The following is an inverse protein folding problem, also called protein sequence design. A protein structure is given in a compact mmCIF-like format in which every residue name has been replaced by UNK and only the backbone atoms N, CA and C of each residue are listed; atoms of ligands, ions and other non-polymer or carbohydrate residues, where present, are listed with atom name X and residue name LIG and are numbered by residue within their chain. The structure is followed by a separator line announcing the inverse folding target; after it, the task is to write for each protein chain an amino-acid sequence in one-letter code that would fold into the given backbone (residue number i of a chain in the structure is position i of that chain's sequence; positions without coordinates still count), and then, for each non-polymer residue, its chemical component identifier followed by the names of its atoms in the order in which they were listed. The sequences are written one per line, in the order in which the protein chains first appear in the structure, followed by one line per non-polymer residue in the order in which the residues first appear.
data_IF_741256412408
#
_entry.id   IF_741256412408
#
_cell.length_a   1.000
_cell.length_b   1.000
_cell.length_c   1.000
_cell.angle_alpha   90.00
_cell.angle_beta   90.00
_cell.angle_gamma   90.00
#
_symmetry.space_group_name_H-M   'P 1'
#
loop_
_entity.id
_entity.type
_entity.pdbx_description
1 polymer ?
#
# COMPACT_ATOMS: atom_id res chain seq x y z
N UNK A 1 35.36 -10.53 -17.36
CA UNK A 1 34.33 -10.86 -15.73
C UNK A 1 32.88 -11.29 -16.03
N UNK A 2 33.29 -13.04 -15.68
CA UNK A 2 32.14 -14.12 -15.98
C UNK A 2 30.87 -13.39 -14.79
N UNK A 3 29.81 -13.03 -15.41
CA UNK A 3 28.79 -12.68 -14.08
C UNK A 3 27.97 -14.33 -14.44
N UNK A 4 28.08 -14.76 -13.10
CA UNK A 4 27.06 -16.14 -12.82
C UNK A 4 25.67 -15.09 -12.39
N UNK A 5 24.98 -15.23 -13.81
CA UNK A 5 23.34 -14.89 -13.34
C UNK A 5 23.03 -16.07 -12.62
N UNK A 6 22.18 -15.40 -11.41
CA UNK A 6 21.17 -16.75 -10.60
C UNK A 6 20.50 -17.54 -11.51
N UNK A 7 20.95 -18.86 -10.87
CA UNK A 7 19.75 -20.05 -11.99
C UNK A 7 18.52 -19.48 -12.05
N UNK A 8 18.14 -19.06 -11.91
CA UNK A 8 16.36 -18.45 -12.01
C UNK A 8 16.21 -17.25 -13.87
N UNK A 9 17.92 -16.61 -13.84
CA UNK A 9 17.84 -15.92 -14.91
C UNK A 9 17.59 -16.26 -16.56
N UNK A 10 16.52 -17.45 -16.63
CA UNK A 10 16.74 -17.90 -18.17
C UNK A 10 16.37 -17.01 -19.13
N UNK A 11 16.98 -16.60 -20.26
CA UNK A 11 16.97 -15.41 -20.98
C UNK A 11 15.30 -15.48 -21.48
N UNK A 12 14.78 -14.66 -21.82
CA UNK A 12 13.24 -14.64 -22.05
C UNK A 12 12.22 -14.93 -21.30
N UNK A 13 12.60 -15.35 -19.74
CA UNK A 13 11.65 -15.63 -18.72
C UNK A 13 11.15 -14.33 -17.91
N UNK A 14 11.94 -13.25 -18.18
CA UNK A 14 11.44 -11.85 -17.50
C UNK A 14 10.03 -11.70 -18.21
N UNK A 15 10.11 -11.51 -19.64
CA UNK A 15 8.85 -11.38 -20.27
C UNK A 15 7.95 -11.91 -20.54
N UNK A 16 7.79 -13.37 -19.68
CA UNK A 16 6.59 -14.21 -19.58
C UNK A 16 6.20 -14.04 -18.11
N UNK A 17 7.03 -13.40 -17.25
CA UNK A 17 7.02 -13.11 -15.66
C UNK A 17 6.20 -11.79 -15.74
N UNK A 18 6.19 -10.80 -16.59
CA UNK A 18 5.27 -9.92 -16.76
C UNK A 18 3.76 -10.18 -17.50
N UNK A 19 3.96 -11.20 -19.15
CA UNK A 19 2.68 -11.13 -19.71
C UNK A 19 1.87 -12.02 -18.49
N UNK A 20 2.38 -13.04 -17.37
CA UNK A 20 1.44 -14.23 -17.04
C UNK A 20 1.73 -13.95 -15.50
N UNK A 21 1.84 -12.79 -15.22
CA UNK A 21 2.76 -13.01 -13.07
C UNK A 21 1.90 -13.86 -12.38
N UNK A 22 0.82 -14.49 -12.56
CA UNK A 22 0.00 -15.47 -11.73
C UNK A 22 0.44 -16.74 -12.56
N UNK A 23 0.99 -17.49 -13.63
CA UNK A 23 1.42 -18.30 -14.25
C UNK A 23 3.04 -18.30 -14.09
N UNK A 24 3.79 -17.74 -14.04
CA UNK A 24 5.42 -17.53 -13.70
C UNK A 24 5.76 -17.92 -12.92
N UNK A 25 5.35 -18.63 -11.35
CA UNK A 25 6.27 -18.93 -10.55
C UNK A 25 5.49 -20.36 -10.31
N UNK A 26 4.74 -21.03 -11.31
CA UNK A 26 4.30 -22.64 -11.13
C UNK A 26 3.42 -22.38 -9.75
N UNK A 27 2.50 -21.60 -9.72
CA UNK A 27 1.19 -21.37 -8.64
C UNK A 27 0.50 -23.13 -8.59
N UNK A 28 0.81 -23.26 -9.67
CA UNK A 28 0.04 -24.70 -9.71
C UNK A 28 0.58 -25.97 -9.52
N UNK A 29 1.49 -26.03 -8.63
CA UNK A 29 2.42 -27.15 -8.25
C UNK A 29 1.23 -27.45 -6.94
N UNK A 30 1.19 -28.54 -6.29
CA UNK A 30 0.67 -29.14 -5.12
C UNK A 30 0.93 -28.31 -3.61
N UNK A 31 2.40 -27.88 -4.19
CA UNK A 31 2.58 -27.37 -2.40
C UNK A 31 3.09 -26.36 -2.73
N UNK A 32 2.63 -25.35 -3.60
CA UNK A 32 2.64 -24.14 -3.40
C UNK A 32 0.81 -23.44 -3.10
N UNK A 33 0.17 -24.39 -3.87
CA UNK A 33 -1.64 -24.54 -3.78
C UNK A 33 -1.60 -24.81 -2.15
N UNK A 34 -0.93 -25.75 -1.57
CA UNK A 34 -0.87 -25.60 0.37
C UNK A 34 -0.56 -24.66 0.64
N UNK A 35 0.55 -23.93 0.50
CA UNK A 35 1.02 -22.95 0.90
C UNK A 35 0.15 -21.69 0.94
N UNK A 36 -0.63 -21.31 -0.49
CA UNK A 36 -1.55 -20.21 -0.06
C UNK A 36 -2.81 -20.54 0.21
N UNK A 37 -3.05 -22.20 0.11
CA UNK A 37 -4.45 -22.78 1.67
C UNK A 37 -4.14 -22.26 2.40
N UNK A 38 -3.00 -22.21 3.45
CA UNK A 38 -2.59 -22.03 4.49
C UNK A 38 -2.81 -20.91 5.00
N UNK A 39 -1.92 -19.61 4.31
CA UNK A 39 -1.60 -18.59 4.49
C UNK A 39 -2.73 -17.98 4.12
N UNK A 40 -3.44 -18.25 3.22
CA UNK A 40 -5.22 -17.54 3.23
C UNK A 40 -6.46 -17.94 4.15
N UNK A 41 -6.09 -19.56 5.05
CA UNK A 41 -6.77 -19.83 6.64
C UNK A 41 -5.83 -18.88 7.33
N UNK A 42 -4.29 -18.40 7.74
CA UNK A 42 -4.13 -18.11 8.37
C UNK A 42 -4.32 -16.87 8.77
N UNK A 43 -3.87 -15.89 7.65
CA UNK A 43 -4.37 -14.55 7.42
C UNK A 43 -5.23 -13.72 6.93
N UNK A 44 -6.59 -14.75 6.60
CA UNK A 44 -7.85 -14.26 6.33
C UNK A 44 -8.93 -15.13 7.30
N UNK A 45 -8.56 -16.08 6.66
CA UNK A 45 -10.44 -16.60 7.45
C UNK A 45 -10.06 -16.76 8.76
N UNK A 46 -9.21 -17.33 9.75
CA UNK A 46 -9.01 -17.34 10.75
C UNK A 46 -8.93 -16.02 11.87
N UNK A 47 -8.43 -15.00 10.88
CA UNK A 47 -8.50 -13.66 11.86
C UNK A 47 -10.28 -12.92 11.39
N UNK A 48 -10.77 -13.24 10.50
CA UNK A 48 -12.00 -13.29 10.08
C UNK A 48 -13.34 -13.55 11.13
N UNK A 49 -12.82 -14.78 11.47
CA UNK A 49 -13.88 -15.80 12.08
C UNK A 49 -13.61 -15.28 13.46
N UNK A 50 -12.69 -14.46 14.11
CA UNK A 50 -12.51 -13.97 15.40
C UNK A 50 -12.78 -12.35 15.58
N UNK A 51 -13.21 -11.93 14.24
CA UNK A 51 -13.10 -10.35 14.48
C UNK A 51 -12.19 -9.27 14.23
N UNK A 52 -11.21 -10.12 13.76
CA UNK A 52 -9.31 -9.47 14.19
C UNK A 52 -9.75 -8.81 12.97
N UNK A 53 -10.15 -8.86 11.93
CA UNK A 53 -10.22 -8.35 10.80
C UNK A 53 -10.85 -6.89 10.48
N UNK A 54 -10.59 -5.54 9.46
CA UNK A 54 -11.08 -4.60 9.58
C UNK A 54 -10.50 -4.82 7.70
N UNK A 55 -11.90 -4.34 7.03
CA UNK A 55 -11.47 -3.59 5.80
C UNK A 55 -11.62 -1.77 5.92
N UNK A 56 -10.54 -1.29 5.90
CA UNK A 56 -10.82 0.42 5.72
C UNK A 56 -11.22 0.76 4.14
N UNK A 57 -11.76 1.41 3.61
CA UNK A 57 -12.06 1.62 2.35
C UNK A 57 -11.61 3.40 2.38
N UNK A 58 -11.11 3.72 1.44
CA UNK A 58 -10.19 5.12 1.71
C UNK A 58 -10.44 5.81 -0.42
N UNK A 59 -11.14 6.68 0.31
CA UNK A 59 -11.70 7.57 -1.13
C UNK A 59 -12.02 9.07 -1.03
N UNK A 60 -11.95 9.94 -1.85
CA UNK A 60 -12.49 11.32 -2.11
C UNK A 60 -11.16 12.13 -2.35
N UNK A 61 -10.17 11.81 -2.36
CA UNK A 61 -8.93 12.44 -3.24
C UNK A 61 -8.93 11.98 -4.58
N UNK A 62 -9.60 13.16 -5.17
CA UNK A 62 -9.79 14.17 -6.43
C UNK A 62 -8.18 13.99 -7.38
N UNK A 63 -7.68 13.38 -8.30
CA UNK A 63 -6.59 14.12 -9.06
C UNK A 63 -6.60 15.66 -8.59
N UNK A 64 -5.21 15.69 -8.07
CA UNK A 64 -4.59 17.04 -7.53
C UNK A 64 -5.28 17.52 -6.09
N UNK A 65 -6.07 17.44 -5.29
CA UNK A 65 -6.76 17.70 -4.06
C UNK A 65 -5.21 16.89 -2.90
N UNK A 66 -5.36 17.85 -2.09
CA UNK A 66 -4.42 16.83 -0.93
C UNK A 66 -5.27 17.16 0.62
N UNK A 67 -6.17 18.02 0.44
CA UNK A 67 -6.85 18.43 1.91
C UNK A 67 -7.19 17.09 2.52
N UNK A 68 -6.55 17.23 3.86
CA UNK A 68 -6.79 15.84 4.78
C UNK A 68 -8.49 15.73 4.80
N UNK A 69 -9.27 16.97 4.60
CA UNK A 69 -10.64 16.58 4.94
C UNK A 69 -11.47 16.12 3.69
N UNK A 70 -10.77 16.41 2.72
CA UNK A 70 -11.47 15.34 1.44
C UNK A 70 -11.30 13.86 0.91
N UNK A 71 -9.99 13.43 1.87
CA UNK A 71 -9.97 11.99 1.84
C UNK A 71 -10.86 11.69 3.02
N UNK A 72 -11.67 10.83 2.63
CA UNK A 72 -12.92 10.48 3.40
C UNK A 72 -12.89 8.38 3.27
N UNK A 73 -13.11 8.28 4.45
CA UNK A 73 -12.64 6.42 4.53
C UNK A 73 -14.44 6.07 5.47
N UNK A 74 -14.17 4.90 5.35
CA UNK A 74 -14.98 4.21 5.98
C UNK A 74 -14.52 3.05 6.50
N UNK A 75 -14.45 2.23 7.62
CA UNK A 75 -14.38 0.70 8.51
C UNK A 75 -15.21 0.14 8.31
N UNK A 76 -15.26 -1.47 7.85
CA UNK A 76 -15.88 -2.34 8.15
C UNK A 76 -15.39 -3.36 8.46
N UNK A 77 -15.81 -3.72 10.05
CA UNK A 77 -15.39 -5.36 10.49
C UNK A 77 -15.90 -6.29 9.46
N UNK A 78 -14.88 -7.46 9.41
CA UNK A 78 -15.26 -8.19 8.45
C UNK A 78 -14.61 -9.41 9.02
N UNK A 79 -16.20 -10.13 9.56
CA UNK A 79 -16.63 -11.67 10.26
C UNK A 79 -16.52 -12.68 8.97
N UNK A 80 -16.66 -12.46 7.96
CA UNK A 80 -16.88 -13.39 7.14
C UNK A 80 -17.18 -13.00 5.83
N UNK A 81 -17.33 -13.23 4.65
CA UNK A 81 -17.43 -13.34 3.05
C UNK A 81 -18.52 -11.88 2.74
N UNK A 82 -19.64 -12.13 3.66
CA UNK A 82 -20.69 -11.47 3.57
C UNK A 82 -20.86 -10.02 4.30
N UNK A 83 -19.65 -10.06 4.50
CA UNK A 83 -20.01 -8.15 5.15
C UNK A 83 -18.84 -8.00 3.94
N UNK A 84 -17.66 -8.51 3.63
CA UNK A 84 -17.02 -7.65 2.19
C UNK A 84 -18.16 -7.61 1.02
N UNK A 85 -19.17 -8.35 1.08
CA UNK A 85 -20.07 -8.00 0.14
C UNK A 85 -20.91 -7.36 0.24
N UNK A 86 -21.25 -7.17 1.60
CA UNK A 86 -21.87 -6.01 2.43
C UNK A 86 -21.46 -4.58 1.38
N UNK A 87 -19.90 -4.33 1.79
CA UNK A 87 -19.47 -3.35 1.42
C UNK A 87 -18.86 -2.89 0.30
N UNK A 88 -19.15 -4.15 -0.62
CA UNK A 88 -19.16 -3.67 -2.15
C UNK A 88 -20.78 -3.17 -2.64
N UNK A 89 -21.89 -3.71 -2.01
CA UNK A 89 -23.11 -3.40 -2.01
C UNK A 89 -23.63 -1.60 -2.07
N UNK A 90 -23.27 -1.63 -0.83
CA UNK A 90 -23.03 -0.30 -0.03
C UNK A 90 -22.51 0.77 -1.08
N UNK A 91 -21.17 0.59 -1.50
CA UNK A 91 -20.74 1.64 -2.93
C UNK A 91 -21.17 1.27 -4.13
N UNK A 92 -21.46 0.33 -4.08
CA UNK A 92 -22.13 0.40 -5.74
C UNK A 92 -23.85 0.46 -5.60
N UNK A 93 -24.46 0.64 -5.16
CA UNK A 93 -26.03 1.19 -4.70
C UNK A 93 -25.29 2.88 -4.53
N UNK A 94 -24.35 3.40 -3.84
CA UNK A 94 -23.52 4.98 -3.99
C UNK A 94 -23.97 5.60 -4.99
N UNK A 95 -22.90 4.66 -5.77
CA UNK A 95 -22.60 4.43 -7.05
C UNK A 95 -23.75 4.99 -7.85
N UNK A 96 -24.68 3.39 -8.42
CA UNK A 96 -25.82 3.84 -8.97
C UNK A 96 -26.52 4.47 -8.47
N UNK A 97 -27.19 5.36 -7.87
CA UNK A 97 -28.25 5.95 -7.08
C UNK A 97 -27.63 7.35 -7.24
N UNK A 98 -26.74 7.46 -7.42
CA UNK A 98 -25.73 9.76 -7.01
C UNK A 98 -25.74 9.28 -5.64
N UNK A 99 -26.17 8.31 -4.79
CA UNK A 99 -25.63 9.16 -3.39
C UNK A 99 -24.55 9.60 -2.68
N UNK A 100 -24.72 10.41 -1.71
CA UNK A 100 -22.75 9.98 -1.24
C UNK A 100 -22.50 8.94 -0.97
N UNK A 101 -21.01 8.43 -1.30
CA UNK A 101 -20.21 7.61 -0.57
C UNK A 101 -20.25 7.12 0.59
N UNK A 102 -20.56 5.88 1.36
CA UNK A 102 -20.24 5.82 2.47
C UNK A 102 -18.67 6.29 3.07
N UNK A 103 -18.49 6.79 4.73
CA UNK A 103 -18.15 7.80 5.34
C UNK A 103 -18.32 8.11 6.35
N UNK A 104 -16.99 7.37 7.54
CA UNK A 104 -16.78 7.71 8.76
C UNK A 104 -17.09 9.58 8.60
N UNK A 105 -17.22 10.00 9.79
CA UNK A 105 -17.05 11.75 10.19
C UNK A 105 -15.57 12.07 10.56
N UNK A 106 -14.65 10.78 10.82
CA UNK A 106 -12.97 10.90 11.76
C UNK A 106 -12.40 11.34 10.09
N UNK A 107 -11.92 12.67 10.42
CA UNK A 107 -10.51 12.76 9.61
C UNK A 107 -9.25 11.87 9.34
N UNK A 108 -9.00 10.84 8.79
CA UNK A 108 -8.16 9.34 8.37
C UNK A 108 -6.65 10.21 8.50
N UNK A 109 -6.38 11.59 8.16
CA UNK A 109 -4.73 11.77 7.97
C UNK A 109 -4.83 13.14 8.97
N UNK A 110 -6.05 13.72 9.61
CA UNK A 110 -5.74 15.47 9.72
C UNK A 110 -4.90 14.79 11.30
N UNK A 111 -5.31 14.34 12.22
CA UNK A 111 -4.16 14.14 13.73
C UNK A 111 -3.29 13.57 13.28
N UNK A 112 -3.01 12.59 13.14
CA UNK A 112 -1.52 11.95 12.12
C UNK A 112 -0.82 12.66 11.47
N UNK A 113 -1.49 13.72 10.81
CA UNK A 113 -0.31 14.46 9.99
C UNK A 113 -0.06 16.15 11.11
N UNK A 114 -0.84 16.26 12.08
CA UNK A 114 -0.74 17.43 13.02
C UNK A 114 0.35 16.84 13.78
N UNK A 115 0.40 15.55 14.11
CA UNK A 115 1.56 14.84 14.94
C UNK A 115 2.46 14.33 14.48
N UNK A 116 2.85 14.19 12.83
CA UNK A 116 3.88 14.20 12.34
C UNK A 116 4.70 15.60 12.22
N UNK A 117 4.02 16.87 12.62
CA UNK A 117 4.32 17.79 11.92
C UNK A 117 5.15 18.45 13.71
N UNK A 118 4.82 18.33 14.36
CA UNK A 118 4.76 18.58 15.90
C UNK A 118 6.08 17.63 16.27
N UNK A 119 6.19 16.29 15.79
CA UNK A 119 7.35 15.64 16.46
C UNK A 119 8.55 16.38 15.31
N UNK A 120 8.23 16.56 13.84
CA UNK A 120 9.30 16.87 13.16
C UNK A 120 9.41 18.44 13.96
N UNK A 121 9.10 19.27 14.48
CA UNK A 121 9.09 20.96 14.67
C UNK A 121 10.28 20.45 16.30
N UNK A 122 9.74 19.36 16.98
CA UNK A 122 10.25 18.75 17.84
C UNK A 122 11.94 18.89 17.86
N UNK A 123 11.81 18.28 16.89
CA UNK A 123 13.44 17.37 16.28
C UNK A 123 14.01 18.71 15.37
N UNK A 124 13.82 19.88 15.47
CA UNK A 124 13.88 21.30 15.03
C UNK A 124 14.40 20.91 13.25
N UNK A 125 13.26 20.64 12.74
CA UNK A 125 13.36 20.30 11.03
C UNK A 125 12.54 21.71 11.06
N UNK A 126 12.81 22.51 10.23
CA UNK A 126 11.97 23.66 9.62
C UNK A 126 11.48 23.39 8.58
N UNK A 127 10.06 23.32 8.70
CA UNK A 127 8.98 23.14 7.87
C UNK A 127 8.85 24.24 6.88
N UNK A 128 9.13 24.12 5.71
CA UNK A 128 8.62 25.26 4.38
C UNK A 128 7.14 25.33 4.42
N UNK A 129 6.57 26.38 4.21
CA UNK A 129 4.97 26.79 4.41
C UNK A 129 4.60 25.85 2.99
N UNK A 130 4.65 25.91 2.29
CA UNK A 130 4.58 24.41 1.29
C UNK A 130 4.69 23.23 1.65
N UNK A 131 5.55 22.51 2.62
CA UNK A 131 5.28 21.02 2.83
C UNK A 131 3.77 21.31 3.97
N UNK A 132 3.51 22.01 4.29
CA UNK A 132 2.21 22.09 5.33
C UNK A 132 1.17 22.02 3.98
N UNK A 133 1.28 22.50 3.12
CA UNK A 133 0.04 22.94 2.08
C UNK A 133 -0.39 21.44 1.03
N UNK A 134 0.92 21.23 1.15
CA UNK A 134 1.21 19.84 0.44
C UNK A 134 2.27 19.00 1.10
N UNK A 135 1.71 18.47 1.69
CA UNK A 135 2.65 17.19 2.30
C UNK A 135 3.30 15.90 1.89
N UNK A 136 2.90 15.90 0.45
CA UNK A 136 3.45 15.21 -0.48
C UNK A 136 4.91 15.74 -1.02
N UNK A 137 5.37 16.70 -0.48
CA UNK A 137 6.29 17.43 -0.94
C UNK A 137 7.28 17.47 0.53
N UNK A 138 6.89 16.83 1.04
CA UNK A 138 7.71 16.97 2.42
C UNK A 138 8.78 15.65 2.14
N UNK A 139 10.20 16.06 1.85
CA UNK A 139 11.64 15.77 1.36
C UNK A 139 11.88 14.55 2.29
N UNK A 140 11.72 14.25 3.80
CA UNK A 140 12.15 13.48 4.61
C UNK A 140 11.34 12.81 5.61
N UNK A 141 10.08 11.83 5.60
CA UNK A 141 9.89 10.92 6.08
C UNK A 141 10.88 9.93 6.14
N UNK A 142 11.88 9.48 6.95
CA UNK A 142 12.40 7.82 6.88
C UNK A 142 11.04 6.70 7.15
N UNK A 143 11.35 6.55 5.70
CA UNK A 143 10.24 5.42 4.86
C UNK A 143 9.49 6.28 4.46
N UNK A 144 9.23 7.58 4.08
CA UNK A 144 8.25 7.97 2.77
C UNK A 144 8.99 8.16 1.97
N UNK A 145 7.68 7.54 0.65
CA UNK A 145 8.33 7.59 -0.57
C UNK A 145 8.00 8.57 -1.50
N UNK A 146 9.17 9.49 -1.37
CA UNK A 146 9.58 10.44 -2.37
C UNK A 146 9.42 10.27 -3.38
N UNK A 147 8.49 10.73 -4.38
CA UNK A 147 8.75 10.76 -6.29
C UNK A 147 9.64 10.68 -6.87
N UNK A 148 10.79 11.36 -6.39
CA UNK A 148 12.20 12.20 -7.05
C UNK A 148 13.33 11.03 -6.90
N UNK A 149 13.28 9.89 -6.53
CA UNK A 149 15.05 9.78 -6.29
C UNK A 149 14.80 8.17 -7.11
N UNK A 150 14.08 7.87 -7.53
CA UNK A 150 14.34 6.95 -8.89
C UNK A 150 15.30 7.64 -9.93
N UNK A 151 16.33 6.64 -10.37
CA UNK A 151 17.34 7.32 -11.16
C UNK A 151 18.33 8.15 -10.81
N UNK A 152 19.26 8.00 -10.01
CA UNK A 152 20.65 8.32 -10.30
C UNK A 152 21.88 7.47 -8.73
N UNK A 153 22.89 7.14 -9.60
CA UNK A 153 23.96 6.90 -8.91
C UNK A 153 24.24 5.80 -7.31
N UNK A 154 24.63 4.48 -7.88
CA UNK A 154 25.73 3.91 -7.03
C UNK A 154 26.83 3.47 -7.54
N UNK A 155 27.90 4.48 -6.79
CA UNK A 155 29.84 3.79 -7.51
C UNK A 155 30.03 3.32 -6.96
N UNK A 156 31.47 2.59 -7.69
CA UNK A 156 31.88 1.63 -7.39
C UNK A 156 33.35 1.75 -6.32
N UNK A 157 33.28 0.97 -5.45
CA UNK A 157 34.84 0.80 -4.65
C UNK A 157 34.40 0.26 -3.64
N UNK A 158 34.89 -0.97 -3.62
CA UNK A 158 36.15 -1.53 -4.08
C UNK A 158 37.27 -1.45 -2.66
N UNK A 159 37.44 -2.73 -1.80
CA UNK A 159 38.43 -2.77 -1.36
C UNK A 159 38.05 -4.08 0.41
N UNK A 160 38.55 -5.00 -0.09
CA UNK A 160 38.48 -5.92 0.95
C UNK A 160 40.44 -6.54 0.50
N UNK A 161 41.51 -6.86 1.15
CA UNK A 161 42.58 -6.75 1.05
C UNK A 161 42.43 -8.21 2.40
N UNK A 162 42.75 -8.76 1.85
CA UNK A 162 43.93 -10.09 2.55
C UNK A 162 42.62 -11.07 3.40
#
# INVERSE_FOLDING_TARGET
MSHNEAKEHTPGRLNELFADPYRAFENDTDERQLHIRIMLHMLLARPMARGQMMLRVIHGWENGSCEPTDLQHIDYALNGVSDFKRAVQDFTHASKHNTPLPADNDALLGAPLADAIADAEAEGQSLATDIRETPAHWPAFEGGTSPVHAVQNVPPTGLWRR
#
